data_IF_697484557143
#
_entry.id   IF_697484557143
#
_cell.length_a   1.000
_cell.length_b   1.000
_cell.length_c   1.000
_cell.angle_alpha   90.00
_cell.angle_beta   90.00
_cell.angle_gamma   90.00
#
_symmetry.space_group_name_H-M   'P 1'
#
loop_
_entity.id
_entity.type
_entity.pdbx_description
1 polymer ?
#
# COMPACT_ATOMS: atom_id res chain seq x y z
N UNK A 1 9.74 0.75 4.18
CA UNK A 1 10.40 2.06 3.95
C UNK A 1 9.66 2.88 3.13
N UNK A 2 9.77 4.23 3.40
CA UNK A 2 8.72 5.44 2.68
C UNK A 2 10.16 6.12 1.85
N UNK A 3 9.18 6.37 0.50
CA UNK A 3 10.09 6.82 -0.62
C UNK A 3 9.46 8.15 -0.66
N UNK A 4 10.36 9.39 -0.85
CA UNK A 4 9.51 10.74 -0.82
C UNK A 4 9.69 10.88 -2.68
N UNK A 5 8.76 11.01 -3.52
CA UNK A 5 8.64 11.62 -4.63
C UNK A 5 8.19 13.03 -4.91
N UNK A 6 8.77 13.77 -5.83
CA UNK A 6 8.14 14.87 -6.35
C UNK A 6 7.18 14.77 -7.76
N UNK A 7 5.68 15.61 -7.33
CA UNK A 7 4.69 15.64 -8.35
C UNK A 7 4.43 17.20 -9.06
N UNK A 8 3.91 16.86 -10.28
CA UNK A 8 4.18 18.36 -10.81
C UNK A 8 2.68 18.09 -11.69
N UNK A 9 2.27 18.48 -11.82
CA UNK A 9 0.88 19.09 -12.06
C UNK A 9 0.80 19.90 -13.48
N UNK A 10 0.40 19.54 -14.71
CA UNK A 10 0.69 20.13 -16.15
C UNK A 10 -0.92 19.91 -16.79
N UNK A 11 -2.26 20.70 -16.67
CA UNK A 11 -3.20 20.58 -17.14
C UNK A 11 -3.84 19.00 -16.36
N UNK A 12 -4.01 18.20 -17.59
CA UNK A 12 -4.74 16.58 -17.14
C UNK A 12 -3.84 16.01 -16.82
N UNK A 13 -2.54 16.13 -16.84
CA UNK A 13 -1.64 15.44 -16.84
C UNK A 13 -0.25 15.33 -14.96
N UNK A 14 -0.39 14.30 -14.58
CA UNK A 14 0.31 14.38 -13.11
C UNK A 14 1.74 13.32 -14.21
N UNK A 15 3.08 14.40 -13.70
CA UNK A 15 4.34 13.51 -13.44
C UNK A 15 4.89 13.44 -12.28
N UNK A 16 5.32 12.51 -12.25
CA UNK A 16 6.20 12.16 -10.77
C UNK A 16 7.39 11.93 -11.27
N UNK A 17 8.09 12.27 -10.23
CA UNK A 17 10.21 12.29 -10.14
C UNK A 17 10.13 12.02 -9.12
N UNK A 18 11.59 11.48 -9.16
CA UNK A 18 12.41 10.81 -7.97
C UNK A 18 13.76 11.20 -8.52
N UNK A 19 14.39 11.84 -7.52
CA UNK A 19 15.41 12.58 -7.19
C UNK A 19 15.90 13.19 -8.50
N UNK A 20 15.09 13.83 -9.29
CA UNK A 20 14.64 14.76 -10.67
C UNK A 20 14.45 13.93 -11.80
N UNK A 21 14.46 12.68 -11.58
CA UNK A 21 14.00 11.90 -12.82
C UNK A 21 12.93 11.17 -12.98
N UNK A 22 12.29 11.77 -14.35
CA UNK A 22 10.80 11.59 -14.52
C UNK A 22 10.63 10.07 -14.38
N UNK A 23 9.65 9.73 -13.75
CA UNK A 23 9.52 7.65 -13.40
C UNK A 23 8.20 7.73 -13.69
N UNK A 24 7.12 8.80 -13.74
CA UNK A 24 5.79 8.01 -14.37
C UNK A 24 5.22 9.30 -14.56
N UNK A 25 4.31 9.17 -15.48
CA UNK A 25 3.56 10.30 -16.21
C UNK A 25 1.92 9.47 -16.15
N UNK A 26 0.98 10.32 -15.57
CA UNK A 26 -0.63 9.75 -15.56
C UNK A 26 -1.13 10.80 -15.87
N UNK A 27 -2.52 10.41 -16.43
CA UNK A 27 -3.89 11.33 -16.64
C UNK A 27 -4.28 11.56 -15.01
N UNK A 28 -4.77 12.73 -15.08
CA UNK A 28 -5.21 13.42 -13.93
C UNK A 28 -6.45 12.54 -13.93
N UNK A 29 -7.20 12.52 -12.43
CA UNK A 29 -8.19 11.70 -12.30
C UNK A 29 -9.59 13.02 -12.27
N UNK A 30 -10.65 13.08 -13.31
CA UNK A 30 -11.40 13.85 -13.35
C UNK A 30 -12.53 14.21 -12.02
N UNK A 31 -12.78 12.91 -11.48
CA UNK A 31 -13.45 13.17 -10.24
C UNK A 31 -12.45 12.54 -8.98
N UNK A 32 -12.99 12.61 -7.87
CA UNK A 32 -12.22 12.52 -6.66
C UNK A 32 -12.47 11.08 -6.57
N UNK A 33 -13.02 10.46 -6.61
CA UNK A 33 -12.87 8.86 -6.34
C UNK A 33 -13.19 8.25 -7.77
N UNK A 34 -12.39 8.64 -8.53
CA UNK A 34 -12.12 7.82 -10.20
C UNK A 34 -10.23 7.63 -10.03
N UNK A 35 -10.46 5.97 -10.42
CA UNK A 35 -9.17 5.35 -10.80
C UNK A 35 -8.85 5.20 -11.97
N UNK A 36 -7.78 6.10 -12.76
CA UNK A 36 -7.20 5.99 -14.09
C UNK A 36 -5.88 4.97 -13.62
N UNK A 37 -6.29 3.57 -14.38
CA UNK A 37 -4.96 2.66 -14.22
C UNK A 37 -4.73 2.74 -16.01
N UNK A 38 -3.35 2.82 -16.00
CA UNK A 38 -2.91 2.34 -17.46
C UNK A 38 -2.04 1.02 -17.59
N UNK A 39 -2.55 0.53 -17.79
CA UNK A 39 -2.11 -1.28 -17.87
C UNK A 39 -0.40 -1.36 -18.53
N UNK A 40 0.08 -0.79 -19.50
CA UNK A 40 0.87 -0.59 -19.94
C UNK A 40 2.25 -0.11 -18.91
N UNK A 41 1.87 0.70 -18.10
CA UNK A 41 2.87 1.59 -16.73
C UNK A 41 2.81 0.10 -16.36
N UNK A 42 2.32 -0.63 -15.42
CA UNK A 42 2.21 -2.13 -14.99
C UNK A 42 2.73 -3.13 -15.54
N UNK A 43 3.16 -3.04 -16.57
CA UNK A 43 3.71 -4.38 -17.42
C UNK A 43 4.84 -4.89 -17.13
N UNK A 44 5.63 -4.09 -16.86
CA UNK A 44 7.48 -4.05 -16.19
C UNK A 44 7.06 -4.95 -14.30
N UNK A 45 5.98 -5.01 -13.89
CA UNK A 45 5.51 -5.28 -12.35
C UNK A 45 5.17 -6.28 -12.32
N UNK A 46 4.71 -7.29 -13.41
CA UNK A 46 4.04 -8.46 -13.62
C UNK A 46 5.60 -9.86 -13.68
N UNK A 47 6.54 -8.94 -14.04
CA UNK A 47 7.68 -10.15 -14.17
C UNK A 47 8.59 -10.33 -12.91
N UNK A 48 8.52 -9.96 -11.66
CA UNK A 48 9.40 -10.03 -10.59
C UNK A 48 8.64 -10.81 -9.39
N UNK A 49 8.01 -11.69 -9.76
CA UNK A 49 8.11 -13.17 -8.63
C UNK A 49 8.69 -13.37 -9.47
N UNK A 50 10.54 -13.84 -9.18
CA UNK A 50 11.20 -15.31 -9.01
C UNK A 50 10.55 -15.49 -7.47
N UNK A 51 10.67 -16.86 -7.68
CA UNK A 51 10.00 -17.92 -7.07
C UNK A 51 10.94 -18.37 -6.08
N UNK A 52 10.86 -17.50 -4.80
CA UNK A 52 10.95 -17.65 -3.96
C UNK A 52 10.06 -16.77 -2.84
N UNK A 53 8.57 -17.77 -2.77
CA UNK A 53 7.76 -17.36 -1.45
C UNK A 53 8.39 -18.24 0.09
N UNK A 54 9.29 -17.66 0.27
CA UNK A 54 9.44 -17.34 1.87
C UNK A 54 7.85 -17.66 2.03
N UNK A 55 7.61 -18.85 2.20
CA UNK A 55 6.33 -19.31 3.52
C UNK A 55 6.89 -18.95 4.60
N UNK A 56 6.57 -17.95 5.15
CA UNK A 56 7.24 -17.23 6.59
C UNK A 56 5.41 -18.50 7.49
N UNK A 57 6.34 -19.21 8.79
CA UNK A 57 4.99 -19.39 9.31
C UNK A 57 4.12 -18.66 9.95
N UNK A 58 2.90 -18.30 9.38
CA UNK A 58 1.99 -17.25 10.23
C UNK A 58 2.09 -17.53 11.40
N UNK A 59 1.75 -16.47 12.40
CA UNK A 59 2.42 -16.75 13.77
C UNK A 59 1.01 -17.30 13.96
N UNK A 60 1.18 -17.95 15.19
CA UNK A 60 0.10 -18.70 16.26
C UNK A 60 -0.74 -18.00 16.31
N UNK A 61 -2.29 -17.64 15.82
CA UNK A 61 -3.31 -16.88 16.60
C UNK A 61 -4.06 -17.34 17.41
N UNK A 62 -4.34 -17.06 18.69
CA UNK A 62 -4.90 -17.33 19.16
C UNK A 62 -6.34 -16.99 19.58
N UNK A 63 -7.21 -17.54 19.28
CA UNK A 63 -8.85 -17.13 19.40
C UNK A 63 -9.21 -16.76 20.51
N UNK A 64 -9.60 -15.63 21.27
CA UNK A 64 -10.14 -15.14 22.22
C UNK A 64 -11.44 -14.75 22.47
N UNK A 65 -12.18 -14.59 23.27
CA UNK A 65 -13.71 -14.48 23.86
C UNK A 65 -13.64 -13.04 23.56
N UNK A 66 -14.76 -12.21 23.42
CA UNK A 66 -14.79 -11.00 23.01
C UNK A 66 -14.83 -9.91 24.57
N UNK A 67 -15.36 -10.84 25.78
CA UNK A 67 -14.42 -10.59 27.47
C UNK A 67 -13.61 -10.26 27.32
N UNK A 68 -12.57 -10.94 26.67
CA UNK A 68 -11.18 -10.29 26.82
C UNK A 68 -11.00 -8.72 25.96
N UNK A 69 -11.34 -8.18 25.48
CA UNK A 69 -11.41 -6.94 24.83
C UNK A 69 -12.33 -6.16 25.78
N UNK A 70 -13.40 -6.37 26.30
CA UNK A 70 -14.36 -5.35 26.94
C UNK A 70 -13.66 -5.56 28.21
N UNK A 71 -12.70 -6.21 28.69
CA UNK A 71 -11.90 -5.95 29.73
C UNK A 71 -10.99 -5.26 29.49
N UNK A 72 -9.96 -5.14 28.51
CA UNK A 72 -9.41 -4.20 28.17
C UNK A 72 -9.88 -2.61 27.88
N UNK A 73 -10.60 -3.00 27.45
CA UNK A 73 -11.83 -1.44 27.39
C UNK A 73 -11.73 -0.30 28.84
N UNK A 74 -11.88 -1.45 29.51
CA UNK A 74 -11.71 -0.65 31.08
C UNK A 74 -10.79 -0.63 32.07
N UNK A 75 -9.33 -0.91 31.15
CA UNK A 75 -8.17 -0.42 32.16
C UNK A 75 -7.47 -2.04 32.35
N UNK A 76 -8.27 -3.20 32.17
CA UNK A 76 -7.61 -4.66 32.43
C UNK A 76 -6.36 -5.09 31.54
N UNK A 77 -5.29 -5.48 32.37
CA UNK A 77 -4.06 -5.93 32.31
C UNK A 77 -4.36 -7.03 31.93
N UNK A 78 -4.17 -7.17 30.28
CA UNK A 78 -3.35 -8.96 29.55
C UNK A 78 -3.04 -9.55 30.89
N UNK A 79 -3.57 -10.62 31.20
CA UNK A 79 -2.86 -11.94 32.02
C UNK A 79 -2.84 -12.89 30.98
N UNK A 80 -1.45 -13.21 30.73
CA UNK A 80 -1.26 -14.55 29.66
C UNK A 80 -1.30 -15.68 30.37
#
# INVERSE_FOLDING_TARGET
MHQTVELQERGDLISIYHQGVLIATHRKAESKHQVIIDMEHYWGLSNKHDATKKTAPLPEVEVRSLDVYASLAEGGVLVG
#
